data_IF_057065358337
#
_entry.id   IF_057065358337
#
_cell.length_a   1.000
_cell.length_b   1.000
_cell.length_c   1.000
_cell.angle_alpha   90.00
_cell.angle_beta   90.00
_cell.angle_gamma   90.00
#
_symmetry.space_group_name_H-M   'P 1'
#
loop_
_entity.id
_entity.type
_entity.pdbx_description
1 polymer ?
#
# COMPACT_ATOMS: atom_id res chain seq x y z
N UNK A 1 6.79 -12.74 80.77
CA UNK A 1 7.08 -12.50 79.72
C UNK A 1 6.51 -12.81 78.60
N UNK A 2 5.83 -12.01 77.88
CA UNK A 2 4.88 -12.66 76.80
C UNK A 2 5.50 -12.51 75.52
N UNK A 3 5.63 -13.70 74.46
CA UNK A 3 6.40 -13.32 73.02
C UNK A 3 5.63 -13.37 72.07
N UNK A 4 5.20 -12.66 71.59
CA UNK A 4 4.50 -12.13 70.26
C UNK A 4 5.17 -12.75 69.08
N UNK A 5 4.97 -13.96 68.72
CA UNK A 5 5.19 -13.86 67.03
C UNK A 5 4.81 -13.63 66.28
N UNK A 6 4.66 -12.37 65.11
CA UNK A 6 3.87 -11.44 64.37
C UNK A 6 4.63 -12.38 63.01
N UNK A 7 3.83 -13.39 62.16
CA UNK A 7 3.76 -13.83 61.37
C UNK A 7 3.12 -12.89 60.32
N UNK A 8 4.43 -12.61 59.57
CA UNK A 8 4.09 -11.49 58.14
C UNK A 8 3.51 -12.07 56.89
N UNK A 9 2.21 -12.45 56.44
CA UNK A 9 1.85 -12.83 55.39
C UNK A 9 2.02 -12.33 54.26
N UNK A 10 3.17 -12.81 53.48
CA UNK A 10 3.40 -11.89 52.21
C UNK A 10 2.26 -12.60 51.42
N UNK A 11 1.31 -11.53 50.96
CA UNK A 11 0.25 -11.87 49.78
C UNK A 11 1.31 -11.56 48.42
N UNK A 12 1.56 -12.91 47.62
CA UNK A 12 1.74 -12.48 46.90
C UNK A 12 0.94 -12.89 45.50
N UNK A 13 0.43 -11.65 44.77
CA UNK A 13 -0.24 -11.18 43.74
C UNK A 13 0.44 -11.90 42.62
N UNK A 14 0.08 -12.99 42.17
CA UNK A 14 0.43 -13.10 41.08
C UNK A 14 -0.88 -12.89 40.12
N UNK A 15 -0.41 -11.87 39.45
CA UNK A 15 -0.89 -11.06 38.42
C UNK A 15 -0.76 -12.32 37.28
N UNK A 16 -1.43 -13.02 36.95
CA UNK A 16 -1.64 -13.98 35.43
C UNK A 16 -2.49 -12.97 34.55
N UNK A 17 -0.94 -12.21 33.66
CA UNK A 17 -1.12 -11.77 32.49
C UNK A 17 -2.35 -13.07 31.74
N UNK A 18 -3.40 -12.74 31.48
CA UNK A 18 -3.89 -14.06 30.59
C UNK A 18 -3.30 -13.45 29.10
N UNK A 19 -2.29 -13.59 28.87
CA UNK A 19 -1.56 -13.53 27.09
C UNK A 19 -2.98 -14.30 26.69
N UNK A 20 -3.35 -13.56 25.89
CA UNK A 20 -4.09 -13.76 24.84
C UNK A 20 -2.98 -14.95 23.52
N UNK A 21 -3.62 -15.75 22.60
CA UNK A 21 -3.08 -16.65 22.17
C UNK A 21 -3.04 -16.37 20.79
N UNK A 22 -1.86 -16.18 20.67
CA UNK A 22 -1.15 -15.38 18.91
C UNK A 22 -1.83 -16.54 17.86
N UNK A 23 -1.82 -15.73 16.91
CA UNK A 23 -2.60 -16.94 15.87
C UNK A 23 -1.33 -16.84 14.95
N UNK A 24 -1.40 -18.45 14.72
CA UNK A 24 -0.27 -18.81 13.84
C UNK A 24 -0.68 -19.03 12.26
N UNK A 25 -0.07 -18.28 11.34
CA UNK A 25 0.03 -18.23 10.09
C UNK A 25 0.55 -19.42 9.04
N UNK A 26 0.40 -20.74 8.41
CA UNK A 26 1.18 -21.11 7.61
C UNK A 26 1.33 -20.92 6.31
N UNK A 27 1.84 -20.21 5.65
CA UNK A 27 1.88 -19.87 4.06
C UNK A 27 2.97 -20.89 3.13
N UNK A 28 2.22 -21.36 2.77
CA UNK A 28 2.51 -22.55 1.50
C UNK A 28 2.94 -22.02 -0.12
N UNK A 29 4.23 -22.41 -0.52
CA UNK A 29 4.41 -22.18 -2.11
C UNK A 29 4.41 -23.46 -2.76
N UNK A 30 3.47 -23.77 -3.26
CA UNK A 30 3.00 -25.07 -3.84
C UNK A 30 3.89 -25.41 -5.38
N UNK A 31 4.39 -23.74 -6.14
CA UNK A 31 5.35 -23.90 -7.33
C UNK A 31 6.99 -24.41 -6.67
N UNK A 32 7.78 -24.65 -7.71
CA UNK A 32 9.21 -25.36 -7.93
C UNK A 32 10.07 -23.69 -7.82
N UNK A 33 9.12 -22.49 -8.46
CA UNK A 33 10.00 -21.46 -8.32
C UNK A 33 9.87 -20.41 -6.87
N UNK A 34 10.51 -19.75 -6.40
CA UNK A 34 10.74 -19.28 -5.40
C UNK A 34 10.20 -17.81 -5.29
N UNK A 35 8.89 -17.41 -4.07
CA UNK A 35 8.22 -16.41 -4.60
C UNK A 35 8.79 -15.66 -3.41
N UNK A 36 9.34 -14.24 -3.56
CA UNK A 36 9.59 -13.25 -2.87
C UNK A 36 9.19 -11.90 -2.59
N UNK A 37 9.10 -11.34 -1.34
CA UNK A 37 8.06 -9.94 -0.66
C UNK A 37 6.99 -9.88 -1.72
N UNK A 38 6.50 -11.13 -1.75
CA UNK A 38 4.79 -10.97 -2.13
C UNK A 38 3.60 -11.16 -1.41
N UNK A 39 3.11 -9.81 -0.99
CA UNK A 39 2.29 -9.31 -0.53
C UNK A 39 1.09 -10.38 -0.09
N UNK A 40 1.08 -11.07 0.69
CA UNK A 40 -0.36 -12.33 1.47
C UNK A 40 -1.45 -11.03 1.95
N UNK A 41 -2.69 -11.48 2.19
CA UNK A 41 -3.88 -10.99 2.44
C UNK A 41 -4.67 -12.41 3.43
N UNK A 42 -4.63 -11.46 4.50
CA UNK A 42 -5.71 -12.16 5.64
C UNK A 42 -6.84 -11.70 6.11
N UNK A 43 -8.31 -12.17 5.88
CA UNK A 43 -8.78 -11.12 6.78
C UNK A 43 -8.91 -11.05 8.35
N UNK A 44 -8.99 -10.15 8.68
CA UNK A 44 -9.07 -9.45 10.12
C UNK A 44 -10.16 -9.71 10.97
N UNK A 45 -11.24 -10.01 10.16
CA UNK A 45 -12.24 -10.47 10.83
C UNK A 45 -11.89 -12.37 11.49
N UNK A 46 -11.42 -12.99 10.54
CA UNK A 46 -10.44 -14.12 11.08
C UNK A 46 -9.24 -13.94 12.00
N UNK A 47 -8.87 -12.72 12.16
CA UNK A 47 -7.71 -12.49 13.00
C UNK A 47 -8.31 -12.30 14.40
N UNK A 48 -9.37 -11.42 14.16
CA UNK A 48 -9.85 -11.03 15.94
C UNK A 48 -10.89 -11.78 16.47
N UNK A 49 -11.31 -12.30 15.06
CA UNK A 49 -12.03 -13.87 15.70
C UNK A 49 -11.50 -14.98 16.30
N UNK A 50 -10.21 -15.54 16.29
CA UNK A 50 -9.14 -16.40 16.57
C UNK A 50 -8.35 -15.82 17.89
N UNK A 51 -8.24 -14.18 18.00
CA UNK A 51 -7.15 -13.57 19.16
C UNK A 51 -8.07 -12.89 20.17
N UNK A 52 -9.80 -12.75 20.14
CA UNK A 52 -11.02 -12.27 20.92
C UNK A 52 -10.30 -11.25 21.22
N UNK A 53 -9.76 -10.24 20.29
CA UNK A 53 -9.43 -8.82 20.38
C UNK A 53 -10.73 -7.65 20.30
N UNK A 54 -10.35 -6.73 21.42
CA UNK A 54 -11.17 -5.68 21.08
C UNK A 54 -11.26 -4.83 19.52
N UNK A 55 -12.16 -4.16 19.46
CA UNK A 55 -11.70 -3.81 17.80
C UNK A 55 -11.18 -2.20 18.16
N UNK A 56 -10.31 -1.87 19.04
CA UNK A 56 -9.31 -1.00 19.43
C UNK A 56 -7.62 -1.15 19.56
N UNK A 57 -7.74 -2.93 19.15
CA UNK A 57 -6.26 -3.85 19.85
C UNK A 57 -5.36 -3.16 18.10
N UNK A 58 -4.46 -2.88 18.63
CA UNK A 58 -3.45 -3.26 17.41
C UNK A 58 -2.90 -4.65 17.99
N UNK A 59 -1.93 -4.83 16.34
CA UNK A 59 -1.78 -6.48 16.41
C UNK A 59 0.24 -5.98 15.40
N UNK A 60 0.62 -7.31 15.83
CA UNK A 60 2.09 -7.02 15.40
C UNK A 60 2.17 -8.40 14.49
N UNK A 61 3.06 -8.25 13.85
CA UNK A 61 3.24 -9.96 12.53
C UNK A 61 4.55 -10.17 12.96
N UNK A 62 4.45 -11.43 13.17
CA UNK A 62 6.28 -11.74 13.49
C UNK A 62 6.38 -12.90 12.69
N UNK A 63 8.05 -12.69 12.15
CA UNK A 63 8.55 -14.31 11.15
C UNK A 63 8.71 -15.11 12.19
N UNK A 64 9.13 -16.56 11.72
CA UNK A 64 9.91 -17.58 12.03
C UNK A 64 10.99 -17.39 13.47
N UNK A 65 11.50 -16.25 13.42
CA UNK A 65 12.72 -15.82 14.35
C UNK A 65 12.25 -14.81 15.65
N UNK A 66 10.67 -14.47 15.38
CA UNK A 66 9.96 -13.79 16.48
C UNK A 66 10.35 -12.15 16.01
N UNK A 67 10.79 -11.72 15.19
CA UNK A 67 11.08 -10.32 14.29
C UNK A 67 10.09 -9.81 13.65
N UNK A 68 9.68 -8.38 14.19
CA UNK A 68 8.11 -7.63 13.52
C UNK A 68 8.76 -7.56 12.05
N UNK A 69 7.94 -7.73 10.96
CA UNK A 69 7.53 -7.52 9.64
C UNK A 69 6.61 -6.58 9.86
N UNK A 70 6.86 -5.80 8.74
CA UNK A 70 5.64 -4.65 7.93
C UNK A 70 4.72 -5.07 7.79
N UNK A 71 3.59 -4.50 8.19
CA UNK A 71 1.93 -4.67 7.72
C UNK A 71 1.55 -3.21 7.52
N UNK A 72 -0.16 -3.93 6.66
CA UNK A 72 -0.83 -2.62 6.54
C UNK A 72 -2.41 -3.50 6.67
N UNK A 73 -3.41 -2.80 7.05
CA UNK A 73 -4.33 -3.04 7.26
C UNK A 73 -5.23 -2.59 5.87
N UNK A 74 -6.01 -3.13 5.03
CA UNK A 74 -6.53 -2.11 4.02
C UNK A 74 -7.87 -1.72 4.35
N UNK A 75 -8.19 -0.85 3.17
CA UNK A 75 -9.62 -0.45 3.27
C UNK A 75 -10.94 -1.09 3.01
N UNK A 76 -10.65 -2.47 3.42
CA UNK A 76 -11.54 -3.69 2.88
C UNK A 76 -11.27 -4.73 4.01
N UNK A 77 -10.73 -4.56 5.36
CA UNK A 77 -10.54 -5.15 6.03
C UNK A 77 -9.32 -6.42 6.09
N UNK A 78 -8.47 -6.08 5.01
CA UNK A 78 -7.26 -7.57 5.09
C UNK A 78 -6.47 -6.56 5.78
N UNK A 79 -5.40 -7.71 6.62
CA UNK A 79 -4.16 -7.54 6.80
C UNK A 79 -3.09 -8.21 5.98
N UNK A 80 -2.69 -7.38 5.36
CA UNK A 80 -1.40 -7.67 4.07
C UNK A 80 0.11 -7.23 4.94
N UNK A 81 1.08 -8.16 4.42
CA UNK A 81 2.61 -8.02 4.74
C UNK A 81 3.30 -8.94 3.30
N UNK A 82 4.20 -8.41 3.26
CA UNK A 82 5.01 -9.57 2.80
C UNK A 82 5.71 -10.49 3.14
N UNK A 83 6.08 -11.69 2.47
CA UNK A 83 6.30 -12.95 2.37
C UNK A 83 7.29 -13.59 1.42
N UNK A 84 8.35 -13.94 1.90
CA UNK A 84 9.01 -15.33 0.84
C UNK A 84 8.96 -16.27 1.39
N UNK A 85 8.86 -17.26 0.07
CA UNK A 85 8.74 -18.80 0.74
C UNK A 85 9.39 -19.52 -0.85
N UNK A 86 10.25 -20.59 -0.19
CA UNK A 86 11.04 -21.03 -1.39
C UNK A 86 10.10 -21.79 -2.15
N UNK A 87 10.40 -22.43 -3.24
CA UNK A 87 9.60 -23.19 -4.18
C UNK A 87 9.52 -24.67 -3.59
N UNK A 88 8.18 -25.13 -3.49
CA UNK A 88 7.44 -25.98 -2.64
C UNK A 88 7.56 -26.15 -0.88
N UNK A 89 8.26 -25.20 -0.63
CA UNK A 89 7.98 -25.24 0.95
C UNK A 89 6.84 -24.27 1.82
N UNK A 90 6.81 -24.17 3.03
CA UNK A 90 6.38 -23.84 3.96
C UNK A 90 6.84 -22.78 4.99
N UNK A 91 6.67 -21.51 5.60
CA UNK A 91 6.75 -20.63 6.42
C UNK A 91 5.96 -20.58 7.30
N UNK A 92 5.86 -20.02 8.35
CA UNK A 92 5.05 -19.80 9.41
C UNK A 92 5.44 -18.30 9.82
N UNK A 93 4.31 -17.41 10.31
CA UNK A 93 4.18 -16.57 11.21
C UNK A 93 3.11 -16.21 11.85
N UNK A 94 3.36 -15.43 13.02
CA UNK A 94 2.71 -14.97 14.27
C UNK A 94 2.01 -13.63 14.42
N UNK A 95 0.83 -13.79 14.15
CA UNK A 95 -0.11 -12.50 14.60
C UNK A 95 -0.19 -12.73 15.98
N UNK A 96 -0.02 -11.36 16.95
CA UNK A 96 -0.10 -11.74 17.77
C UNK A 96 -0.34 -9.71 18.39
N UNK A 97 -1.38 -9.77 19.49
CA UNK A 97 -1.69 -8.15 20.03
C UNK A 97 -0.26 -7.69 20.38
N UNK A 98 -0.25 -6.52 20.04
CA UNK A 98 1.04 -5.74 20.29
C UNK A 98 0.96 -4.33 19.43
N UNK A 99 2.18 -3.52 19.82
CA UNK A 99 2.01 -2.02 19.38
C UNK A 99 3.28 -1.89 18.29
N UNK A 100 2.81 -1.90 17.06
CA UNK A 100 3.67 -2.22 16.15
C UNK A 100 4.70 -0.69 15.96
N UNK A 101 5.94 -1.16 15.41
CA UNK A 101 7.38 -0.55 14.96
C UNK A 101 6.63 0.40 14.08
N UNK A 102 7.24 1.66 13.49
CA UNK A 102 7.37 2.72 12.73
C UNK A 102 7.60 1.55 11.19
N UNK A 103 6.82 1.77 9.76
CA UNK A 103 7.46 1.27 8.75
C UNK A 103 7.85 2.45 8.31
N UNK A 104 8.81 2.32 7.16
CA UNK A 104 8.88 3.10 5.90
C UNK A 104 7.89 2.36 4.73
N UNK A 105 7.60 4.18 4.21
CA UNK A 105 6.70 3.74 3.18
C UNK A 105 7.34 3.52 2.13
N UNK A 106 6.82 2.17 1.65
CA UNK A 106 7.30 1.95 0.31
C UNK A 106 6.16 2.18 -1.29
N UNK A 107 4.92 2.29 -0.83
CA UNK A 107 3.80 2.82 -1.82
C UNK A 107 2.69 3.94 -0.99
N UNK A 108 2.98 4.82 -2.03
CA UNK A 108 1.96 5.65 -1.30
C UNK A 108 1.19 6.61 -2.80
N UNK A 109 0.10 7.71 -2.36
CA UNK A 109 0.53 8.86 -3.77
C UNK A 109 -0.97 9.71 -3.21
N UNK A 110 -1.59 10.61 -4.36
CA UNK A 110 -2.87 11.18 -4.02
C UNK A 110 -2.88 11.83 -5.26
N UNK A 111 -3.83 12.81 -4.87
CA UNK A 111 -4.84 14.08 -6.19
C UNK A 111 -3.59 15.37 -5.59
N UNK A 112 -3.55 15.55 -7.02
CA UNK A 112 -2.49 16.84 -7.27
C UNK A 112 -3.77 17.74 -7.52
N UNK A 113 -4.38 18.75 -7.01
CA UNK A 113 -5.34 19.48 -7.54
C UNK A 113 -4.34 20.72 -8.45
N UNK A 114 -3.34 20.96 -7.48
CA UNK A 114 -1.95 22.09 -7.99
C UNK A 114 -1.72 21.24 -9.64
N UNK A 115 -1.68 20.23 -9.80
CA UNK A 115 -1.15 20.16 -11.17
C UNK A 115 -2.17 19.15 -12.12
N UNK A 116 -3.60 19.90 -12.36
CA UNK A 116 -4.76 19.78 -13.00
C UNK A 116 -5.24 18.41 -12.58
N UNK A 117 -5.38 18.28 -11.77
CA UNK A 117 -5.88 16.92 -10.82
C UNK A 117 -5.21 15.90 -11.18
N UNK A 118 -4.32 16.06 -11.27
CA UNK A 118 -3.48 14.72 -11.54
C UNK A 118 -3.23 13.71 -10.44
N UNK A 119 -3.63 12.51 -10.67
CA UNK A 119 -3.40 11.47 -9.83
C UNK A 119 -2.20 10.62 -10.24
N UNK A 120 -0.90 10.92 -8.57
CA UNK A 120 0.31 9.89 -8.94
C UNK A 120 0.58 9.52 -7.89
N UNK A 121 1.10 8.16 -7.78
CA UNK A 121 1.40 6.81 -7.25
C UNK A 121 2.70 6.51 -7.50
N UNK A 122 3.45 5.99 -6.37
CA UNK A 122 4.72 5.33 -6.62
C UNK A 122 4.78 4.71 -5.60
N UNK A 123 5.74 3.64 -5.71
CA UNK A 123 6.26 2.00 -5.50
C UNK A 123 7.75 2.35 -5.17
N UNK A 124 8.57 1.79 -4.46
CA UNK A 124 10.14 1.00 -4.44
C UNK A 124 10.93 0.88 -6.00
N UNK A 125 10.12 1.08 -7.04
CA UNK A 125 10.58 0.91 -8.36
C UNK A 125 10.31 2.09 -9.51
N UNK A 126 9.42 2.59 -9.40
CA UNK A 126 8.58 3.51 -10.11
C UNK A 126 7.57 4.52 -9.73
N UNK A 127 7.38 5.24 -10.63
CA UNK A 127 5.94 6.28 -9.89
C UNK A 127 5.19 6.42 -11.51
N UNK A 128 3.75 7.03 -10.95
CA UNK A 128 2.82 6.42 -12.28
C UNK A 128 1.78 8.14 -11.91
N UNK A 129 1.03 7.96 -13.23
CA UNK A 129 0.56 9.49 -13.09
C UNK A 129 -1.01 8.91 -14.31
N UNK A 130 -1.93 8.87 -13.35
CA UNK A 130 -3.35 9.43 -14.31
C UNK A 130 -3.67 10.84 -14.44
N UNK A 131 -3.49 11.33 -15.72
CA UNK A 131 -4.34 12.64 -15.84
C UNK A 131 -5.54 13.20 -15.47
N UNK A 132 -5.47 14.46 -15.03
CA UNK A 132 -6.49 15.13 -14.40
C UNK A 132 -7.64 15.56 -15.28
N UNK A 133 -9.01 15.62 -14.90
CA UNK A 133 -10.00 16.08 -15.58
C UNK A 133 -10.09 17.45 -15.83
N UNK A 134 -9.47 18.52 -14.47
CA UNK A 134 -9.07 19.64 -15.04
C UNK A 134 -7.98 19.79 -15.96
N UNK A 135 -7.45 19.28 -16.22
CA UNK A 135 -6.34 19.13 -17.93
C UNK A 135 -7.00 18.88 -18.66
N UNK A 136 -7.99 17.78 -18.90
CA UNK A 136 -8.90 17.45 -20.47
C UNK A 136 -10.20 18.45 -20.61
N UNK A 137 -10.31 19.71 -19.56
CA UNK A 137 -11.24 20.64 -19.74
C UNK A 137 -10.19 22.04 -20.41
N UNK A 138 -9.46 21.95 -20.65
CA UNK A 138 -8.50 22.68 -21.41
C UNK A 138 -7.99 22.03 -23.11
N UNK A 139 -8.90 20.81 -23.27
CA UNK A 139 -8.76 20.17 -24.68
C UNK A 139 -7.56 19.36 -24.67
N UNK A 140 -7.13 19.11 -23.99
CA UNK A 140 -5.58 18.04 -24.33
C UNK A 140 -6.69 16.69 -23.90
N UNK A 141 -5.75 16.11 -24.83
CA UNK A 141 -6.12 14.58 -25.33
C UNK A 141 -5.27 13.68 -24.19
N UNK A 142 -5.31 13.75 -22.94
CA UNK A 142 -4.40 12.62 -22.37
C UNK A 142 -5.10 11.75 -21.67
N UNK A 143 -5.13 10.60 -22.67
CA UNK A 143 -5.66 8.90 -22.15
C UNK A 143 -5.26 8.27 -21.25
N UNK A 144 -3.90 8.14 -21.28
CA UNK A 144 -2.65 7.24 -21.43
C UNK A 144 -2.46 7.33 -19.54
N UNK A 145 -1.68 6.61 -18.87
CA UNK A 145 -0.95 6.57 -17.56
C UNK A 145 0.88 6.79 -18.44
N UNK A 146 0.87 8.42 -17.28
CA UNK A 146 2.56 8.27 -17.21
C UNK A 146 3.44 7.00 -16.24
N UNK A 147 4.50 6.43 -16.60
CA UNK A 147 5.45 5.76 -16.06
C UNK A 147 6.84 6.96 -15.89
N UNK A 148 6.88 7.00 -14.52
CA UNK A 148 8.01 7.93 -14.45
C UNK A 148 8.97 6.85 -13.71
N UNK A 149 10.41 6.97 -14.00
CA UNK A 149 11.67 6.12 -13.13
C UNK A 149 12.10 6.75 -12.24
N UNK A 150 12.30 5.76 -11.76
CA UNK A 150 12.92 6.00 -9.69
C UNK A 150 14.42 4.68 -10.39
N UNK A 151 15.37 5.54 -9.45
CA UNK A 151 16.59 4.77 -8.93
C UNK A 151 16.80 4.87 -7.44
N UNK A 152 16.19 5.09 -7.06
CA UNK A 152 15.93 5.07 -5.05
C UNK A 152 14.34 4.42 -4.50
N UNK A 153 14.96 4.07 -3.65
CA UNK A 153 13.40 2.99 -2.49
C UNK A 153 12.58 3.54 -2.43
N UNK A 154 12.93 4.90 -1.56
CA UNK A 154 12.15 6.24 -1.07
C UNK A 154 10.78 6.92 -1.76
N UNK A 155 9.77 7.41 -1.06
CA UNK A 155 9.11 8.22 -2.36
C UNK A 155 9.59 9.25 -2.73
N UNK A 156 8.83 9.37 -3.76
CA UNK A 156 9.79 10.73 -4.32
C UNK A 156 9.02 11.95 -5.46
N UNK A 157 7.58 11.64 -6.05
CA UNK A 157 6.56 12.04 -6.33
C UNK A 157 6.43 13.36 -5.70
N UNK A 158 6.49 13.74 -4.81
CA UNK A 158 6.09 14.81 -3.64
C UNK A 158 6.74 16.11 -4.08
N UNK A 159 7.86 15.92 -3.66
CA UNK A 159 9.66 16.36 -4.11
C UNK A 159 9.45 16.92 -5.21
N UNK A 160 9.67 16.20 -6.04
CA UNK A 160 9.26 16.32 -7.41
C UNK A 160 8.32 17.29 -7.83
N UNK A 161 7.06 17.24 -7.44
CA UNK A 161 6.09 18.18 -7.83
C UNK A 161 6.59 19.18 -7.46
N UNK A 162 6.36 19.56 -5.73
CA UNK A 162 7.12 20.66 -5.06
C UNK A 162 8.01 21.37 -6.23
N UNK A 163 9.32 20.75 -6.25
CA UNK A 163 10.61 21.06 -6.94
C UNK A 163 9.92 21.82 -8.17
N UNK A 164 9.59 20.93 -9.42
CA UNK A 164 8.79 22.27 -10.74
C UNK A 164 7.88 23.12 -10.59
N UNK A 165 6.86 23.07 -9.59
CA UNK A 165 6.10 24.11 -9.32
C UNK A 165 7.11 25.46 -8.78
N UNK A 166 7.12 24.92 -7.64
CA UNK A 166 7.34 26.46 -6.55
C UNK A 166 9.11 26.61 -6.75
N UNK A 167 10.33 25.62 -7.06
CA UNK A 167 11.96 25.47 -7.54
C UNK A 167 12.22 26.04 -8.81
N UNK A 168 11.53 25.73 -10.13
CA UNK A 168 11.90 25.81 -10.89
C UNK A 168 13.13 24.39 -11.41
N UNK A 169 12.96 23.30 -10.80
CA UNK A 169 13.25 22.29 -10.73
C UNK A 169 12.66 21.22 -11.51
N UNK A 170 12.89 20.97 -12.82
CA UNK A 170 11.91 19.96 -13.46
C UNK A 170 12.09 18.78 -13.87
N UNK A 171 10.89 17.80 -12.92
CA UNK A 171 10.72 16.42 -12.89
C UNK A 171 10.90 15.79 -13.94
N UNK A 172 11.06 16.40 -15.10
CA UNK A 172 11.89 15.87 -16.80
C UNK A 172 13.27 15.55 -16.99
N UNK A 173 14.23 15.98 -15.66
CA UNK A 173 15.65 16.29 -15.77
C UNK A 173 15.63 15.21 -14.66
N UNK A 174 17.08 14.29 -14.53
CA UNK A 174 17.35 13.47 -13.37
C UNK A 174 18.54 14.68 -12.57
N UNK A 175 17.52 14.79 -11.13
CA UNK A 175 18.08 14.92 -10.50
C UNK A 175 19.06 14.08 -8.78
N UNK A 176 18.98 12.70 -9.53
CA UNK A 176 19.75 11.83 -8.42
C UNK A 176 18.55 11.12 -7.89
N UNK A 177 17.28 10.81 -8.36
CA UNK A 177 16.38 9.99 -8.05
C UNK A 177 15.35 9.28 -8.98
N UNK A 178 15.95 9.85 -10.35
CA UNK A 178 14.89 9.30 -11.08
C UNK A 178 14.59 10.28 -12.40
N UNK A 179 13.74 10.35 -13.19
CA UNK A 179 12.77 11.62 -13.78
C UNK A 179 11.51 10.57 -14.84
N UNK A 180 10.55 11.60 -14.81
CA UNK A 180 9.73 11.40 -16.26
C UNK A 180 10.23 11.81 -17.33
N UNK A 181 10.38 10.55 -18.23
CA UNK A 181 11.02 10.59 -19.18
C UNK A 181 10.38 10.76 -20.83
N UNK A 182 8.51 10.82 -19.76
CA UNK A 182 7.60 10.78 -21.37
C UNK A 182 6.47 11.86 -21.30
N UNK A 183 6.25 11.93 -22.27
CA UNK A 183 4.90 12.78 -22.21
C UNK A 183 3.46 11.29 -23.10
N UNK A 184 2.82 11.72 -22.69
CA UNK A 184 1.76 10.51 -22.73
C UNK A 184 1.02 10.65 -24.17
N UNK A 185 0.78 12.28 -24.08
CA UNK A 185 0.13 13.06 -25.20
C UNK A 185 -1.16 11.77 -25.76
N UNK A 186 -1.55 12.07 -26.90
CA UNK A 186 -2.89 11.46 -27.69
C UNK A 186 -2.26 9.87 -27.78
N UNK A 187 -1.54 9.24 -26.87
CA UNK A 187 -1.62 7.86 -26.84
C UNK A 187 -2.11 7.29 -25.34
N UNK A 188 -1.87 5.97 -25.14
CA UNK A 188 -2.47 5.28 -24.15
C UNK A 188 -1.32 5.02 -22.99
N UNK A 189 -0.32 5.58 -23.23
CA UNK A 189 0.49 5.34 -22.04
C UNK A 189 0.90 3.88 -22.05
N UNK A 190 1.34 3.71 -20.45
CA UNK A 190 1.48 2.44 -19.58
C UNK A 190 0.09 2.35 -18.95
N UNK A 191 -0.54 1.25 -19.48
CA UNK A 191 -1.15 0.67 -18.88
C UNK A 191 -3.02 0.73 -19.15
N UNK A 192 -3.46 1.62 -19.72
CA UNK A 192 -4.62 2.00 -20.24
C UNK A 192 -5.30 1.43 -21.08
N UNK A 193 -6.54 0.80 -20.15
CA UNK A 193 -7.52 -0.18 -21.29
C UNK A 193 -8.32 0.97 -22.42
N UNK A 194 -8.45 0.70 -23.29
CA UNK A 194 -9.08 1.57 -24.47
C UNK A 194 -10.18 0.13 -25.14
N UNK A 195 -11.31 0.84 -25.37
CA UNK A 195 -12.26 -0.16 -26.27
C UNK A 195 -12.24 0.06 -27.84
N UNK A 196 -12.01 -0.90 -28.66
CA UNK A 196 -11.88 -1.45 -29.39
C UNK A 196 -12.88 -2.21 -30.80
N UNK A 197 -14.25 -0.82 -30.80
CA UNK A 197 -15.10 -1.39 -31.55
C UNK A 197 -14.62 -0.99 -33.44
N UNK A 198 -14.90 -1.99 -34.23
CA UNK A 198 -15.43 -1.97 -35.80
C UNK A 198 -13.64 -1.12 -36.03
N UNK A 199 -12.70 -2.31 -35.42
CA UNK A 199 -11.14 -1.88 -36.00
C UNK A 199 -10.83 0.00 -35.38
N UNK A 200 -11.35 0.59 -34.50
CA UNK A 200 -11.11 1.62 -33.79
C UNK A 200 -10.93 1.85 -32.71
N UNK A 201 -10.25 2.56 -32.11
CA UNK A 201 -9.76 2.96 -30.86
C UNK A 201 -10.70 4.14 -30.20
N UNK A 202 -11.12 4.08 -29.17
CA UNK A 202 -12.20 4.42 -28.25
C UNK A 202 -11.11 5.37 -27.16
N UNK A 203 -10.74 6.31 -27.58
CA UNK A 203 -9.78 6.47 -26.08
C UNK A 203 -10.67 6.95 -24.73
N UNK A 204 -10.23 6.43 -23.92
CA UNK A 204 -11.09 6.42 -22.19
C UNK A 204 -10.16 8.43 -22.23
N UNK A 205 -10.93 9.43 -22.14
CA UNK A 205 -10.60 10.43 -21.52
C UNK A 205 -10.65 10.43 -20.16
N UNK A 206 -9.78 11.85 -19.36
CA UNK A 206 -9.50 11.55 -17.53
C UNK A 206 -10.67 10.91 -16.99
N UNK A 207 -10.26 10.65 -15.21
CA UNK A 207 -10.90 10.24 -14.37
C UNK A 207 -12.11 11.35 -14.18
N UNK A 208 -13.29 10.62 -13.96
CA UNK A 208 -14.07 12.20 -13.39
C UNK A 208 -14.21 12.08 -11.66
N UNK A 209 -14.23 10.92 -11.11
CA UNK A 209 -13.96 10.53 -9.23
C UNK A 209 -12.65 10.07 -9.04
N UNK A 210 -12.19 10.27 -8.41
CA UNK A 210 -10.85 9.99 -8.21
C UNK A 210 -11.16 9.87 -6.11
N UNK A 211 -11.32 8.35 -5.26
CA UNK A 211 -11.05 7.77 -4.20
C UNK A 211 -9.84 7.20 -3.63
N UNK A 212 -9.13 7.71 -2.76
CA UNK A 212 -8.11 6.85 -2.30
C UNK A 212 -8.68 6.16 -1.20
N UNK A 213 -8.10 5.08 -1.53
CA UNK A 213 -8.58 3.94 -0.66
C UNK A 213 -7.80 3.59 0.51
N UNK A 214 -6.47 3.24 -0.32
CA UNK A 214 -5.07 2.82 0.67
C UNK A 214 -4.13 3.80 0.74
N UNK A 215 -3.11 4.72 1.55
CA UNK A 215 -2.33 5.13 1.58
C UNK A 215 -1.30 5.22 2.00
N UNK A 216 -0.59 3.64 1.84
CA UNK A 216 0.19 3.21 2.34
C UNK A 216 0.66 2.46 4.00
N UNK A 217 1.67 1.69 4.38
CA UNK A 217 3.17 2.30 3.77
C UNK A 217 3.25 1.39 2.68
N UNK A 218 2.33 -0.23 2.90
CA UNK A 218 2.75 -1.32 1.70
C UNK A 218 2.25 -1.11 0.48
N UNK A 219 0.78 -0.59 0.93
CA UNK A 219 0.04 -0.63 -0.73
C UNK A 219 -0.58 0.43 -0.83
N UNK A 220 -0.67 1.22 -1.91
CA UNK A 220 -1.80 2.44 -2.26
C UNK A 220 -2.68 1.55 -3.07
N UNK A 221 -4.10 2.06 -3.05
CA UNK A 221 -5.17 1.85 -3.62
C UNK A 221 -6.15 3.04 -4.15
N UNK A 222 -6.53 2.96 -5.21
CA UNK A 222 -6.95 4.23 -5.64
C UNK A 222 -8.26 3.23 -6.67
N UNK A 223 -9.55 4.26 -6.49
CA UNK A 223 -10.36 4.19 -7.40
C UNK A 223 -10.85 5.25 -8.07
N UNK A 224 -11.17 5.00 -9.64
CA UNK A 224 -11.11 5.94 -10.48
C UNK A 224 -12.30 5.57 -10.72
N UNK A 225 -13.49 6.46 -11.46
CA UNK A 225 -14.43 6.64 -11.72
C UNK A 225 -14.32 7.17 -13.37
N UNK A 226 -14.57 6.85 -14.14
CA UNK A 226 -14.78 7.73 -15.92
C UNK A 226 -16.37 7.72 -15.59
N UNK A 227 -16.14 8.64 -16.76
CA UNK A 227 -17.84 9.19 -17.62
C UNK A 227 -18.22 7.74 -18.27
N UNK A 228 -19.55 7.90 -18.11
CA UNK A 228 -20.84 6.67 -18.86
C UNK A 228 -20.13 7.48 -20.30
N UNK A 229 -20.08 6.06 -21.27
CA UNK A 229 -19.64 7.14 -22.62
C UNK A 229 -20.46 5.09 -24.00
N UNK A 230 -21.42 5.94 -24.56
CA UNK A 230 -21.92 5.39 -25.41
C UNK A 230 -21.58 4.78 -26.46
N UNK A 231 -20.92 3.99 -26.58
CA UNK A 231 -20.61 3.55 -27.86
C UNK A 231 -21.14 2.24 -28.60
N UNK A 232 -21.71 3.22 -30.10
CA UNK A 232 -21.99 2.61 -31.50
C UNK A 232 -23.85 2.15 -30.79
N UNK A 233 -24.69 3.18 -29.91
CA UNK A 233 -26.55 3.09 -29.81
C UNK A 233 -26.37 2.37 -29.20
#
# INVERSE_FOLDING_TARGET
MRKIFLAVATALAMFSCSQKEPVTVTITNPLSIDRNGEMVEISMAEITGKLQLPDTAQVIVLDENGLEVPYQITYDDMLIFPVSVKGGASVTYTIAEGTPQPVDVVACGRQYPERLDDVAWENDRAAYRAYGPALQEKGERAFGYDIWTKNVPEPVVEDRYDGDLNQGISYHIDHGNGMDCYAVGPTLGGGTAALFPDSTIVYPYCYKDCEVLDNGPLRFTTKLVYNPLVVKG
#
